data_IF_476881989182
#
_entry.id   IF_476881989182
#
_cell.length_a   1.000
_cell.length_b   1.000
_cell.length_c   1.000
_cell.angle_alpha   90.00
_cell.angle_beta   90.00
_cell.angle_gamma   90.00
#
_symmetry.space_group_name_H-M   'P 1'
#
loop_
_entity.id
_entity.type
_entity.pdbx_description
1 polymer ?
#
# COMPACT_ATOMS: atom_id res chain seq x y z
N UNK A 1 40.11 -4.21 7.32
CA UNK A 1 39.57 -5.32 7.14
C UNK A 1 38.13 -5.58 6.38
N UNK A 2 37.79 -6.48 5.75
CA UNK A 2 36.65 -6.41 5.56
C UNK A 2 35.22 -6.11 6.51
N UNK A 3 34.21 -5.35 6.45
CA UNK A 3 33.33 -4.80 7.11
C UNK A 3 31.75 -5.62 6.86
N UNK A 4 31.08 -6.24 7.92
CA UNK A 4 29.91 -6.99 7.63
C UNK A 4 28.77 -6.43 8.16
N UNK A 5 27.56 -6.30 7.39
CA UNK A 5 26.20 -6.41 7.96
C UNK A 5 25.92 -7.14 8.15
N UNK A 6 25.35 -8.69 8.08
CA UNK A 6 24.78 -9.81 8.44
C UNK A 6 25.45 -10.83 9.00
N UNK A 7 25.69 -11.40 10.16
CA UNK A 7 26.36 -12.73 10.61
C UNK A 7 25.87 -14.17 10.34
N UNK A 8 25.83 -15.49 9.81
CA UNK A 8 25.30 -16.45 10.18
C UNK A 8 25.96 -17.38 11.06
N UNK A 9 25.07 -17.82 12.19
CA UNK A 9 25.05 -18.69 13.14
C UNK A 9 26.05 -19.77 13.10
N UNK A 10 26.48 -19.84 13.63
CA UNK A 10 27.63 -21.07 13.44
C UNK A 10 28.36 -21.20 12.42
N UNK A 11 28.55 -20.17 11.26
CA UNK A 11 29.49 -20.12 10.05
C UNK A 11 30.50 -18.98 10.21
N UNK A 12 31.54 -19.05 9.65
CA UNK A 12 32.95 -18.21 9.38
C UNK A 12 32.43 -17.10 8.76
N UNK A 13 33.13 -15.92 9.49
CA UNK A 13 32.92 -14.45 8.28
C UNK A 13 33.23 -14.61 6.75
N UNK A 14 33.89 -15.30 6.45
CA UNK A 14 33.91 -15.46 4.82
C UNK A 14 32.12 -16.05 4.24
N UNK A 15 31.92 -16.09 5.25
CA UNK A 15 29.97 -16.17 4.60
C UNK A 15 29.36 -15.35 5.26
N UNK A 16 29.62 -14.66 5.90
CA UNK A 16 29.02 -13.20 6.20
C UNK A 16 28.52 -12.18 5.46
N UNK A 17 27.04 -11.76 5.06
CA UNK A 17 27.25 -10.22 4.24
C UNK A 17 28.37 -9.41 4.69
N UNK A 18 28.84 -8.96 3.59
CA UNK A 18 30.31 -7.96 3.67
C UNK A 18 28.82 -6.51 4.07
N UNK A 19 29.43 -5.65 4.63
CA UNK A 19 28.41 -4.16 3.89
C UNK A 19 28.34 -3.97 3.30
N UNK A 20 29.47 -3.55 2.64
CA UNK A 20 29.35 -3.11 1.00
C UNK A 20 28.06 -3.99 0.16
N UNK A 21 28.07 -5.25 0.50
CA UNK A 21 27.32 -5.96 -0.30
C UNK A 21 25.93 -5.53 -0.42
N UNK A 22 25.52 -5.39 1.34
CA UNK A 22 24.57 -5.32 1.79
C UNK A 22 23.68 -3.90 1.45
N UNK A 23 24.76 -3.04 1.67
CA UNK A 23 24.42 -1.21 1.14
C UNK A 23 23.92 -1.08 -0.33
N UNK A 24 24.71 -1.78 -1.40
CA UNK A 24 24.81 -1.97 -2.51
C UNK A 24 23.24 -2.69 -3.04
N UNK A 25 22.66 -3.96 -2.77
CA UNK A 25 21.70 -4.65 -2.71
C UNK A 25 20.54 -3.95 -2.51
N UNK A 26 20.40 -3.07 -1.24
CA UNK A 26 19.12 -2.13 -0.11
C UNK A 26 19.29 -1.33 -1.58
N UNK A 27 20.40 -0.75 -1.63
CA UNK A 27 20.08 0.68 -2.58
C UNK A 27 19.81 0.40 -3.92
N UNK A 28 20.09 -0.04 -4.21
CA UNK A 28 19.34 -1.04 -5.83
C UNK A 28 18.11 -1.30 -5.73
N UNK A 29 17.60 -2.41 -4.50
CA UNK A 29 16.03 -2.69 -4.71
C UNK A 29 15.34 -1.34 -4.14
N UNK A 30 15.85 -0.47 -3.26
CA UNK A 30 15.16 0.92 -2.48
C UNK A 30 14.95 2.03 -3.89
N UNK A 31 16.15 1.44 -4.99
CA UNK A 31 15.74 2.70 -6.10
C UNK A 31 15.00 1.87 -6.83
N UNK A 32 14.58 0.82 -6.77
CA UNK A 32 13.52 0.39 -7.99
C UNK A 32 12.04 0.53 -7.40
N UNK A 33 11.68 0.14 -6.25
CA UNK A 33 10.98 0.66 -5.47
C UNK A 33 10.26 2.33 -5.33
N UNK A 34 11.45 2.91 -5.37
CA UNK A 34 10.86 4.66 -5.39
C UNK A 34 10.72 5.45 -7.33
N UNK A 35 11.45 4.46 -8.01
CA UNK A 35 10.88 4.58 -9.41
C UNK A 35 9.63 4.89 -10.21
N UNK A 36 8.91 3.89 -9.68
CA UNK A 36 6.87 4.82 -9.81
C UNK A 36 6.59 5.96 -9.75
N UNK A 37 7.11 6.49 -8.94
CA UNK A 37 6.76 7.71 -8.33
C UNK A 37 7.79 8.53 -8.22
N UNK A 38 8.56 8.30 -9.18
CA UNK A 38 10.15 9.13 -9.81
C UNK A 38 10.89 9.62 -8.88
N UNK A 39 11.25 8.84 -7.78
CA UNK A 39 12.56 9.21 -6.25
C UNK A 39 13.24 8.10 -6.29
N UNK A 40 13.63 7.54 -7.79
CA UNK A 40 15.02 6.61 -8.07
C UNK A 40 15.97 7.26 -6.87
N UNK A 41 16.56 7.83 -7.25
CA UNK A 41 17.22 8.84 -6.49
C UNK A 41 17.71 8.78 -4.85
N UNK A 42 16.25 9.23 -5.01
CA UNK A 42 16.07 9.27 -2.88
C UNK A 42 16.16 7.28 -2.53
N UNK A 43 15.31 6.66 -3.51
CA UNK A 43 15.44 5.48 -2.90
C UNK A 43 16.71 5.01 -2.57
N UNK A 44 17.67 4.84 -3.55
CA UNK A 44 19.23 5.01 -3.84
C UNK A 44 19.93 5.32 -2.39
N UNK A 45 19.91 6.47 -2.49
CA UNK A 45 19.99 7.65 -1.65
C UNK A 45 20.12 6.91 -0.26
N UNK A 46 19.21 6.67 0.15
CA UNK A 46 18.58 6.16 1.50
C UNK A 46 18.89 4.58 1.54
N UNK A 47 18.78 3.95 0.54
CA UNK A 47 19.45 2.70 0.74
C UNK A 47 20.92 2.27 1.15
N UNK A 48 21.77 3.33 0.31
CA UNK A 48 23.34 2.66 -0.30
C UNK A 48 23.50 3.82 1.69
N UNK A 49 23.07 4.95 2.27
CA UNK A 49 23.60 5.53 3.39
C UNK A 49 22.80 4.76 4.50
N UNK A 50 21.75 3.84 4.77
CA UNK A 50 21.20 3.94 5.77
C UNK A 50 22.01 2.93 6.91
N UNK A 51 23.02 2.05 6.63
CA UNK A 51 23.74 1.25 7.86
C UNK A 51 24.84 1.86 7.83
N UNK A 52 25.38 2.57 7.23
CA UNK A 52 27.04 3.17 7.34
C UNK A 52 27.39 3.33 8.92
N UNK A 53 26.72 3.08 9.63
CA UNK A 53 26.92 3.08 11.00
C UNK A 53 27.37 1.84 11.56
N UNK A 54 27.22 0.67 10.64
CA UNK A 54 27.72 -0.74 10.72
C UNK A 54 29.55 -0.71 10.56
N UNK A 55 29.72 0.65 10.06
CA UNK A 55 31.28 0.62 10.03
C UNK A 55 32.34 0.99 11.04
N UNK A 56 31.73 1.13 12.12
CA UNK A 56 31.91 1.90 13.44
C UNK A 56 32.68 0.68 14.07
N UNK A 57 33.88 1.01 14.93
CA UNK A 57 34.78 0.07 15.52
C UNK A 57 33.17 -0.77 16.38
N UNK A 58 32.46 -0.38 17.15
CA UNK A 58 32.27 -1.58 18.10
C UNK A 58 31.19 -2.38 17.22
N UNK A 59 31.24 -2.27 15.91
CA UNK A 59 29.69 -3.55 15.39
C UNK A 59 30.36 -4.43 15.08
N UNK A 60 32.13 -4.95 14.83
CA UNK A 60 32.41 -5.95 14.63
C UNK A 60 32.45 -7.16 15.63
N UNK A 61 32.73 -6.47 17.12
CA UNK A 61 32.52 -7.40 18.13
C UNK A 61 31.25 -7.68 18.47
N UNK A 62 30.03 -6.94 18.15
CA UNK A 62 28.12 -7.46 18.46
C UNK A 62 27.94 -8.33 17.25
N UNK A 63 29.19 -8.19 16.02
CA UNK A 63 28.48 -9.32 14.85
C UNK A 63 28.93 -10.52 15.42
N UNK A 64 30.24 -10.62 15.91
CA UNK A 64 30.90 -11.67 16.53
C UNK A 64 30.11 -12.53 17.51
N UNK A 65 29.46 -11.47 18.59
CA UNK A 65 29.17 -11.75 19.70
C UNK A 65 27.58 -12.35 19.48
N UNK A 66 26.91 -12.10 18.16
CA UNK A 66 25.80 -12.64 17.67
C UNK A 66 26.12 -13.86 17.09
N UNK A 67 26.82 -14.16 16.28
CA UNK A 67 27.22 -15.38 15.62
C UNK A 67 27.49 -16.35 16.57
N UNK A 68 27.85 -16.37 17.55
CA UNK A 68 28.55 -17.56 18.31
C UNK A 68 27.25 -17.83 19.38
N UNK A 69 26.25 -17.20 19.30
CA UNK A 69 25.22 -17.45 20.26
C UNK A 69 25.65 -17.10 21.95
N UNK A 70 26.21 -16.13 22.16
CA UNK A 70 26.53 -15.52 22.75
C UNK A 70 25.53 -14.27 23.15
N UNK A 71 25.33 -14.08 24.35
CA UNK A 71 24.17 -12.89 25.05
C UNK A 71 24.27 -11.77 24.58
N UNK A 72 23.45 -11.40 23.35
CA UNK A 72 23.48 -9.99 22.65
C UNK A 72 24.09 -8.55 23.87
N UNK A 73 25.24 -8.39 23.94
CA UNK A 73 25.16 -6.63 24.33
C UNK A 73 24.55 -5.63 24.03
N UNK A 74 24.30 -4.43 24.57
CA UNK A 74 23.24 -3.64 23.89
C UNK A 74 23.46 -3.19 22.96
N UNK A 75 22.23 -2.73 21.96
CA UNK A 75 22.15 -2.24 20.73
C UNK A 75 22.52 -1.55 20.31
N UNK A 76 23.45 -1.49 19.47
CA UNK A 76 24.91 -0.95 18.73
C UNK A 76 24.11 -0.06 17.77
N UNK A 77 23.48 1.34 18.05
CA UNK A 77 23.20 2.59 17.27
C UNK A 77 24.08 2.67 15.92
N UNK A 78 23.32 2.17 14.82
CA UNK A 78 24.42 2.36 13.45
C UNK A 78 23.54 3.62 12.38
N UNK A 79 22.17 3.64 12.55
CA UNK A 79 21.40 4.07 11.76
C UNK A 79 21.46 5.82 12.07
N UNK A 80 22.12 6.75 13.10
CA UNK A 80 22.51 8.27 12.56
C UNK A 80 23.80 8.29 11.91
N UNK A 81 24.67 7.43 11.49
CA UNK A 81 25.67 7.89 10.89
C UNK A 81 25.51 8.03 9.44
N UNK A 82 24.37 7.67 8.79
CA UNK A 82 24.26 7.61 7.46
C UNK A 82 23.50 8.65 7.12
N UNK A 83 22.32 9.32 8.56
CA UNK A 83 21.26 10.23 8.67
C UNK A 83 22.30 11.67 8.75
N UNK A 84 23.20 11.43 9.77
CA UNK A 84 24.47 12.67 9.78
C UNK A 84 25.14 13.34 8.15
N UNK A 85 25.55 12.04 8.15
CA UNK A 85 25.90 12.21 6.37
C UNK A 85 25.11 13.42 5.43
N UNK A 86 24.29 12.40 5.21
CA UNK A 86 22.92 12.96 4.47
C UNK A 86 22.54 14.54 4.92
N UNK A 87 22.17 15.05 6.05
CA UNK A 87 22.60 16.67 6.55
C UNK A 87 23.44 17.51 5.87
N UNK A 88 24.92 16.65 5.68
CA UNK A 88 26.13 17.79 5.63
C UNK A 88 25.98 18.13 3.84
N UNK A 89 25.56 16.85 3.12
CA UNK A 89 25.14 17.42 1.75
C UNK A 89 24.19 18.47 1.17
N UNK A 90 23.19 18.26 1.88
CA UNK A 90 22.21 19.27 1.61
C UNK A 90 21.27 19.37 2.66
N UNK A 91 20.79 20.65 3.23
CA UNK A 91 19.82 20.91 4.62
C UNK A 91 18.50 20.45 4.46
N UNK A 92 18.04 20.63 3.13
CA UNK A 92 16.25 20.97 2.71
C UNK A 92 16.33 19.22 2.26
N UNK A 93 17.20 18.74 1.35
CA UNK A 93 16.79 17.36 0.83
C UNK A 93 17.51 16.51 1.89
N UNK A 94 18.59 16.40 2.45
CA UNK A 94 19.30 15.71 3.35
C UNK A 94 18.58 15.67 5.09
N UNK A 95 17.86 16.61 5.34
CA UNK A 95 16.79 16.38 6.09
C UNK A 95 15.16 14.90 6.00
N UNK A 96 15.11 15.52 5.39
CA UNK A 96 14.12 13.78 4.48
C UNK A 96 14.91 12.79 4.31
N UNK A 97 16.11 12.89 4.15
CA UNK A 97 16.44 11.44 3.68
C UNK A 97 16.99 11.25 5.06
N UNK A 98 17.30 11.89 6.34
CA UNK A 98 18.16 11.37 7.62
C UNK A 98 16.33 10.93 8.52
N UNK A 99 15.14 11.42 8.36
CA UNK A 99 14.19 11.29 9.10
C UNK A 99 14.26 9.69 8.39
N UNK A 100 14.06 9.22 7.33
CA UNK A 100 13.79 8.07 6.41
C UNK A 100 15.53 7.44 7.23
N UNK A 101 16.88 7.37 7.17
CA UNK A 101 17.91 6.89 7.61
C UNK A 101 17.97 6.06 9.07
N UNK A 102 17.59 7.46 9.78
CA UNK A 102 17.75 7.11 11.04
C UNK A 102 16.31 6.92 11.87
N UNK A 103 15.36 6.69 11.22
CA UNK A 103 14.17 5.41 11.63
C UNK A 103 14.26 4.19 10.97
N UNK A 104 15.08 4.06 10.22
CA UNK A 104 14.70 2.53 9.33
C UNK A 104 14.14 1.61 11.01
N UNK A 105 15.39 1.23 11.98
CA UNK A 105 15.00 0.16 12.82
C UNK A 105 14.13 0.77 14.09
N UNK A 106 13.62 1.56 13.95
CA UNK A 106 12.87 2.16 15.07
C UNK A 106 11.78 3.19 14.61
N UNK A 107 11.19 3.22 13.26
CA UNK A 107 10.50 4.05 12.93
C UNK A 107 11.11 5.88 12.93
N UNK A 108 10.22 5.88 12.15
CA UNK A 108 10.40 7.66 11.75
C UNK A 108 10.10 8.19 12.93
N UNK A 109 11.39 9.60 13.56
CA UNK A 109 11.68 9.86 14.90
C UNK A 109 10.21 11.39 14.81
N UNK A 110 9.86 12.32 15.65
CA UNK A 110 10.23 13.11 15.87
C UNK A 110 11.59 14.36 15.29
N UNK A 111 10.88 15.64 15.02
CA UNK A 111 12.28 16.26 14.32
C UNK A 111 12.61 17.01 15.60
N UNK A 112 12.43 17.27 16.47
CA UNK A 112 12.90 17.44 17.70
C UNK A 112 13.95 16.71 18.62
N UNK A 113 13.37 15.32 18.13
CA UNK A 113 13.98 14.33 18.80
C UNK A 113 15.76 14.00 17.60
N UNK A 114 15.08 13.66 16.34
CA UNK A 114 16.26 13.92 15.62
C UNK A 114 16.98 14.48 15.94
N UNK A 115 16.68 15.94 15.44
CA UNK A 115 17.86 16.86 15.78
C UNK A 115 18.65 16.66 16.84
N UNK A 116 18.40 16.69 18.02
CA UNK A 116 19.33 16.22 19.22
C UNK A 116 20.26 15.48 19.01
N UNK A 117 19.65 14.24 18.35
CA UNK A 117 20.23 12.99 17.82
C UNK A 117 21.99 13.43 17.03
N UNK A 118 21.42 14.52 16.01
CA UNK A 118 22.09 14.75 15.20
C UNK A 118 23.05 15.80 15.18
N UNK A 119 22.66 16.51 16.60
CA UNK A 119 23.70 17.37 16.89
C UNK A 119 24.68 17.24 18.02
N UNK A 120 24.79 15.38 18.19
CA UNK A 120 25.94 15.06 19.28
C UNK A 120 27.10 14.95 18.17
N UNK A 121 28.02 15.34 18.79
CA UNK A 121 29.37 15.31 18.27
C UNK A 121 29.67 13.66 17.65
N UNK A 122 30.21 13.35 16.80
CA UNK A 122 30.25 11.92 16.11
C UNK A 122 30.97 12.08 15.48
N UNK A 123 31.83 10.98 15.36
CA UNK A 123 33.45 10.67 14.07
C UNK A 123 32.46 9.74 12.47
N UNK A 124 32.51 10.90 11.25
CA UNK A 124 32.25 10.07 10.35
C UNK A 124 33.15 9.21 9.17
N UNK A 125 33.86 9.50 9.60
CA UNK A 125 35.61 8.89 9.01
C UNK A 125 35.35 7.76 8.13
N UNK A 126 34.77 6.98 9.07
CA UNK A 126 34.53 5.54 9.04
C UNK A 126 33.37 5.22 8.09
N UNK A 127 32.27 6.39 8.23
CA UNK A 127 30.84 5.84 7.80
C UNK A 127 31.51 6.38 6.16
N UNK A 128 31.90 7.86 6.00
CA UNK A 128 31.87 7.90 4.71
C UNK A 128 33.16 6.84 3.94
N UNK A 129 34.03 6.06 4.37
CA UNK A 129 34.78 5.01 3.41
C UNK A 129 33.94 3.66 3.18
N UNK A 130 32.90 3.60 3.81
CA UNK A 130 31.62 2.31 4.23
C UNK A 130 30.54 2.50 2.93
N UNK A 131 30.64 4.33 2.14
CA UNK A 131 29.84 4.68 1.24
C UNK A 131 29.63 3.75 -0.33
N UNK A 132 29.12 3.62 -0.75
CA UNK A 132 28.40 2.51 -1.72
C UNK A 132 28.05 3.22 -2.82
N UNK A 133 28.05 4.76 -2.76
CA UNK A 133 26.91 5.44 -3.78
C UNK A 133 27.20 6.79 -3.50
N UNK A 134 27.39 7.60 -4.63
CA UNK A 134 27.33 8.98 -4.48
C UNK A 134 26.00 9.44 -5.22
N UNK A 135 24.96 8.68 -5.08
CA UNK A 135 23.94 9.30 -5.67
C UNK A 135 23.01 9.98 -4.08
N UNK A 136 22.63 11.33 -4.99
CA UNK A 136 21.70 12.26 -4.00
C UNK A 136 20.90 12.75 -4.64
N UNK A 137 19.32 12.93 -4.46
CA UNK A 137 18.73 13.43 -4.48
C UNK A 137 18.70 14.92 -5.29
N UNK A 138 18.73 15.28 -6.46
CA UNK A 138 18.86 16.60 -7.04
C UNK A 138 17.84 18.06 -6.49
N UNK A 139 16.46 17.10 -6.23
CA UNK A 139 15.07 17.84 -5.96
C UNK A 139 14.02 16.55 -5.55
N UNK A 140 12.89 17.71 -5.10
CA UNK A 140 11.38 16.73 -5.20
C UNK A 140 11.18 16.24 -6.60
N UNK A 141 10.32 14.96 -6.73
CA UNK A 141 9.83 14.20 -7.98
C UNK A 141 8.64 15.43 -8.33
N UNK A 142 7.96 16.15 -7.47
CA UNK A 142 7.22 16.49 -7.70
C UNK A 142 7.08 18.32 -7.73
N UNK A 143 6.18 19.39 -8.32
CA UNK A 143 6.42 20.52 -8.38
C UNK A 143 6.29 20.92 -6.92
N UNK A 144 7.14 22.23 -6.81
CA UNK A 144 6.85 22.72 -5.15
C UNK A 144 5.46 23.05 -5.02
N UNK A 145 4.81 23.33 -3.76
CA UNK A 145 3.73 22.82 -3.29
C UNK A 145 3.60 24.12 -2.44
N UNK A 146 2.74 25.04 -2.62
CA UNK A 146 2.67 26.46 -1.77
C UNK A 146 1.46 25.96 -0.48
N UNK A 147 1.68 26.69 0.44
CA UNK A 147 0.87 26.90 1.51
C UNK A 147 0.73 25.74 2.25
N UNK A 148 -0.58 25.22 3.16
CA UNK A 148 -0.75 24.26 4.51
C UNK A 148 -0.20 22.97 3.88
N UNK A 149 -0.71 22.72 2.54
CA UNK A 149 -0.18 21.16 1.70
C UNK A 149 0.77 21.08 2.21
N UNK A 150 2.07 21.82 2.00
CA UNK A 150 3.48 21.83 1.84
C UNK A 150 3.73 20.71 2.71
N UNK A 151 3.38 20.28 4.14
CA UNK A 151 3.68 19.81 5.06
C UNK A 151 3.51 18.67 5.02
N UNK A 152 1.58 18.48 4.42
CA UNK A 152 1.32 16.68 4.56
C UNK A 152 1.92 16.52 2.92
N UNK A 153 2.16 17.15 2.62
CA UNK A 153 3.00 16.19 1.43
C UNK A 153 4.16 15.88 1.41
N UNK A 154 4.91 16.87 2.16
CA UNK A 154 6.51 16.30 2.56
C UNK A 154 6.31 15.43 3.36
N UNK A 155 5.58 15.28 4.31
CA UNK A 155 5.47 14.01 5.28
C UNK A 155 4.54 12.63 4.56
N UNK A 156 4.02 13.03 4.00
CA UNK A 156 3.81 11.51 2.65
C UNK A 156 4.40 11.10 1.46
N UNK A 157 5.39 12.20 1.67
CA UNK A 157 6.79 11.60 0.60
C UNK A 157 8.15 10.89 1.67
N UNK A 158 8.20 11.50 2.75
CA UNK A 158 9.22 11.28 4.10
C UNK A 158 8.62 9.27 4.08
N UNK A 159 7.27 9.05 4.28
CA UNK A 159 6.66 7.81 4.14
C UNK A 159 6.74 6.78 3.27
N UNK A 160 6.65 7.51 2.08
CA UNK A 160 6.56 6.52 0.55
C UNK A 160 8.53 5.99 0.70
N UNK A 161 9.10 7.14 0.54
CA UNK A 161 10.89 7.12 0.60
C UNK A 161 10.99 5.88 1.69
N UNK A 162 10.32 6.02 3.06
CA UNK A 162 10.60 5.35 4.08
C UNK A 162 10.29 3.96 4.04
N UNK A 163 9.00 3.63 3.17
CA UNK A 163 9.09 2.48 3.19
C UNK A 163 9.37 1.81 1.73
N UNK A 164 10.26 2.39 0.87
CA UNK A 164 11.00 2.02 0.07
C UNK A 164 12.82 1.19 0.97
N UNK A 165 13.12 2.12 1.74
CA UNK A 165 14.14 1.99 2.42
C UNK A 165 13.91 0.68 3.37
N UNK A 166 13.12 0.34 3.98
CA UNK A 166 12.39 -0.30 5.24
C UNK A 166 12.27 -1.90 4.53
N UNK A 167 11.35 -1.61 3.18
CA UNK A 167 11.34 -2.87 2.50
C UNK A 167 12.40 -3.62 1.78
N UNK A 168 13.08 -2.83 1.50
CA UNK A 168 14.49 -3.50 0.82
C UNK A 168 15.24 -3.80 1.87
N UNK A 169 15.79 -3.15 2.78
CA UNK A 169 16.43 -4.16 3.89
C UNK A 169 15.77 -4.72 4.32
N UNK A 170 14.54 -5.20 4.36
CA UNK A 170 13.70 -6.07 5.00
C UNK A 170 14.40 -7.76 3.91
N UNK A 171 14.02 -7.21 2.91
CA UNK A 171 13.90 -8.19 1.77
C UNK A 171 15.40 -8.75 1.27
N UNK A 172 16.32 -7.91 1.54
CA UNK A 172 17.77 -8.57 0.90
C UNK A 172 18.30 -8.95 2.50
N UNK A 173 17.81 -8.21 3.81
CA UNK A 173 18.24 -9.62 4.82
C UNK A 173 17.66 -11.05 4.86
N UNK A 174 16.30 -11.01 4.55
CA UNK A 174 15.49 -12.10 4.01
C UNK A 174 15.95 -13.38 3.41
N UNK A 175 16.67 -12.51 2.06
CA UNK A 175 17.28 -13.09 1.24
C UNK A 175 18.40 -13.78 1.38
N UNK A 176 19.43 -13.34 2.37
CA UNK A 176 20.48 -13.66 2.71
C UNK A 176 20.67 -14.94 4.03
N UNK A 177 19.51 -14.39 4.98
CA UNK A 177 19.57 -15.54 6.05
C UNK A 177 18.90 -16.51 5.81
N UNK A 178 17.48 -16.48 5.41
CA UNK A 178 16.52 -17.29 4.76
C UNK A 178 16.31 -17.57 3.34
N UNK A 179 16.98 -18.20 2.26
CA UNK A 179 16.81 -17.86 0.82
C UNK A 179 15.59 -18.67 0.26
N UNK A 180 15.63 -19.78 1.23
CA UNK A 180 13.80 -20.52 0.86
C UNK A 180 12.78 -20.02 1.20
N UNK A 181 12.58 -19.22 1.94
CA UNK A 181 11.61 -18.17 2.45
C UNK A 181 11.51 -16.83 1.12
N UNK A 182 12.50 -16.35 1.16
CA UNK A 182 12.72 -15.33 0.11
C UNK A 182 12.03 -15.69 -1.39
N UNK A 183 12.72 -16.96 -1.79
CA UNK A 183 11.85 -17.69 -2.59
C UNK A 183 10.48 -18.01 -3.12
N UNK A 184 9.49 -17.50 -1.63
CA UNK A 184 8.57 -17.98 -1.99
C UNK A 184 7.84 -16.44 -2.40
N UNK A 185 8.40 -15.24 -2.51
CA UNK A 185 7.67 -14.35 -2.91
C UNK A 185 7.77 -13.99 -4.52
N UNK A 186 7.90 -14.87 -5.32
CA UNK A 186 8.04 -15.01 -6.40
C UNK A 186 6.92 -15.54 -7.23
N UNK A 187 6.57 -14.98 -8.71
CA UNK A 187 5.55 -16.06 -9.51
C UNK A 187 4.55 -15.49 -9.27
N UNK A 188 4.12 -14.01 -8.97
CA UNK A 188 2.93 -13.95 -9.11
C UNK A 188 2.42 -13.14 -10.78
N UNK A 189 1.36 -13.65 -11.29
CA UNK A 189 0.57 -13.10 -12.76
C UNK A 189 0.86 -11.60 -13.04
N UNK A 190 1.08 -11.33 -13.95
CA UNK A 190 0.78 -10.17 -14.25
C UNK A 190 -0.73 -9.60 -14.43
N UNK A 191 -0.19 -8.21 -15.03
CA UNK A 191 -2.40 -7.28 -14.51
C UNK A 191 -2.69 -7.86 -16.05
N UNK A 192 -1.30 -8.34 -17.40
CA UNK A 192 -2.19 -8.67 -18.32
C UNK A 192 -3.05 -10.11 -18.70
N UNK A 193 -2.02 -10.74 -17.54
CA UNK A 193 -2.80 -12.48 -17.55
C UNK A 193 -3.85 -12.63 -16.45
N UNK A 194 -4.02 -11.92 -15.47
CA UNK A 194 -5.17 -11.34 -14.77
C UNK A 194 -6.47 -11.14 -15.82
N UNK A 195 -6.12 -10.80 -16.64
CA UNK A 195 -7.21 -9.37 -17.35
C UNK A 195 -7.97 -11.03 -18.49
N UNK A 196 -6.62 -11.92 -18.96
CA UNK A 196 -7.08 -12.43 -19.85
C UNK A 196 -7.81 -14.12 -19.46
N UNK A 197 -7.51 -13.95 -17.66
CA UNK A 197 -8.46 -15.18 -16.89
C UNK A 197 -10.09 -14.60 -16.94
N UNK A 198 -9.85 -13.39 -16.62
CA UNK A 198 -10.86 -12.25 -15.89
C UNK A 198 -12.07 -12.62 -16.80
N UNK A 199 -11.77 -11.77 -17.95
CA UNK A 199 -12.89 -11.39 -19.07
C UNK A 199 -13.92 -12.47 -19.95
N UNK A 200 -12.85 -13.70 -20.18
CA UNK A 200 -13.34 -14.90 -20.60
C UNK A 200 -14.35 -15.36 -19.49
N UNK A 201 -14.13 -15.58 -18.19
CA UNK A 201 -15.43 -16.12 -17.32
C UNK A 201 -16.22 -15.24 -17.23
N UNK A 202 -15.98 -14.12 -16.64
CA UNK A 202 -16.92 -12.64 -16.91
C UNK A 202 -18.31 -12.61 -17.69
N UNK A 203 -17.67 -12.75 -18.99
CA UNK A 203 -18.73 -13.02 -20.23
C UNK A 203 -19.42 -13.92 -20.45
N UNK A 204 -18.74 -15.10 -19.77
CA UNK A 204 -19.26 -16.57 -19.60
C UNK A 204 -20.41 -16.34 -18.80
N UNK A 205 -20.31 -15.63 -17.52
CA UNK A 205 -21.45 -15.76 -16.54
C UNK A 205 -22.70 -14.43 -16.83
N UNK A 206 -21.74 -13.89 -17.69
CA UNK A 206 -23.08 -12.70 -18.32
C UNK A 206 -23.87 -12.94 -19.09
N UNK A 207 -23.32 -14.07 -20.14
CA UNK A 207 -24.38 -14.50 -21.46
C UNK A 207 -25.16 -15.96 -20.41
N UNK A 208 -24.85 -16.17 -19.55
CA UNK A 208 -25.94 -17.62 -19.10
C UNK A 208 -26.76 -16.38 -18.14
N UNK A 209 -26.75 -15.10 -18.11
CA UNK A 209 -27.70 -14.55 -17.02
C UNK A 209 -29.17 -14.45 -17.94
N UNK A 210 -30.17 -15.00 -17.18
CA UNK A 210 -31.31 -14.34 -17.67
C UNK A 210 -31.41 -12.74 -17.96
N UNK A 211 -32.61 -12.58 -19.57
CA UNK A 211 -32.01 -11.14 -19.27
C UNK A 211 -33.21 -10.29 -18.81
N UNK A 212 -32.88 -10.22 -17.59
CA UNK A 212 -33.80 -9.43 -16.62
C UNK A 212 -33.53 -7.95 -16.83
N UNK A 213 -34.44 -7.12 -16.25
CA UNK A 213 -34.48 -5.23 -15.98
C UNK A 213 -33.26 -5.13 -15.42
N UNK A 214 -32.68 -6.07 -14.18
CA UNK A 214 -31.29 -5.57 -13.63
C UNK A 214 -30.15 -6.33 -13.80
N UNK A 215 -30.45 -7.22 -14.61
CA UNK A 215 -29.18 -8.10 -15.52
C UNK A 215 -28.69 -6.70 -16.75
N UNK A 216 -30.05 -6.27 -17.33
CA UNK A 216 -29.76 -5.47 -18.22
C UNK A 216 -28.95 -4.08 -17.88
N UNK A 217 -29.21 -3.91 -16.72
CA UNK A 217 -28.11 -2.80 -15.90
C UNK A 217 -27.17 -2.53 -15.29
N UNK A 218 -27.23 -4.05 -14.85
CA UNK A 218 -25.64 -4.44 -14.79
C UNK A 218 -24.76 -4.52 -16.05
N UNK A 219 -25.22 -4.79 -17.21
CA UNK A 219 -24.40 -5.00 -18.38
C UNK A 219 -24.10 -3.39 -18.25
N UNK A 220 -24.95 -2.44 -18.63
CA UNK A 220 -24.98 -0.76 -19.09
C UNK A 220 -23.87 -0.53 -17.83
N UNK A 221 -23.54 -1.08 -16.54
CA UNK A 221 -22.76 -0.49 -15.30
C UNK A 221 -21.40 -0.99 -16.14
N UNK A 222 -21.08 -2.20 -15.98
CA UNK A 222 -19.82 -2.52 -17.01
C UNK A 222 -19.17 -2.23 -18.27
N UNK A 223 -20.55 -1.84 -18.74
CA UNK A 223 -19.95 -1.29 -20.05
C UNK A 223 -19.21 0.11 -19.88
N UNK A 224 -20.29 0.99 -19.04
CA UNK A 224 -19.54 2.49 -19.06
C UNK A 224 -18.32 2.30 -18.07
N UNK A 225 -17.99 1.30 -17.22
CA UNK A 225 -16.91 1.22 -16.55
C UNK A 225 -15.69 0.72 -17.36
N UNK A 226 -15.86 -0.37 -18.55
CA UNK A 226 -14.89 -0.50 -19.83
C UNK A 226 -14.62 0.90 -20.15
N UNK A 227 -16.08 1.76 -20.64
CA UNK A 227 -15.78 2.76 -21.63
C UNK A 227 -14.93 3.62 -20.61
N UNK A 228 -14.59 3.83 -19.23
CA UNK A 228 -14.56 5.01 -18.59
C UNK A 228 -12.66 4.82 -18.11
N UNK A 229 -12.34 3.19 -18.85
CA UNK A 229 -10.90 2.71 -18.11
C UNK A 229 -10.08 3.37 -19.14
N UNK A 230 -10.32 4.01 -20.38
CA UNK A 230 -9.63 4.59 -21.15
C UNK A 230 -9.00 5.73 -21.11
N UNK A 231 -9.40 6.67 -19.96
CA UNK A 231 -9.25 8.32 -19.48
C UNK A 231 -8.42 7.84 -18.49
N UNK A 232 -7.36 9.26 -18.71
CA UNK A 232 -6.22 9.34 -17.49
C UNK A 232 -6.24 9.06 -16.12
N UNK A 233 -5.40 8.24 -15.84
CA UNK A 233 -5.37 8.05 -14.14
C UNK A 233 -5.64 9.36 -13.04
N UNK A 234 -6.78 9.45 -12.35
CA UNK A 234 -7.25 9.98 -10.95
C UNK A 234 -7.53 9.49 -10.48
N UNK A 235 -9.17 10.60 -9.96
CA UNK A 235 -9.91 10.42 -8.90
C UNK A 235 -11.45 9.78 -9.63
N UNK A 236 -11.96 8.77 -9.90
CA UNK A 236 -13.10 8.47 -10.48
C UNK A 236 -13.81 8.09 -9.33
N UNK A 237 -15.45 8.59 -9.30
CA UNK A 237 -16.50 7.84 -8.73
C UNK A 237 -17.33 6.66 -9.61
N UNK A 238 -18.14 5.43 -8.79
CA UNK A 238 -19.15 4.61 -9.17
C UNK A 238 -19.60 4.74 -8.33
N UNK A 239 -21.01 5.23 -8.83
CA UNK A 239 -22.03 5.41 -7.89
C UNK A 239 -23.41 4.70 -8.15
N UNK A 240 -23.59 3.76 -7.64
CA UNK A 240 -24.37 2.65 -8.48
C UNK A 240 -25.30 1.78 -7.08
N UNK A 241 -26.34 1.94 -7.20
CA UNK A 241 -27.34 1.55 -6.17
C UNK A 241 -26.92 -0.13 -5.44
N UNK A 242 -27.07 -0.71 -4.58
CA UNK A 242 -27.03 -1.99 -4.05
C UNK A 242 -27.72 -3.08 -4.93
N UNK A 243 -26.97 -3.99 -5.29
CA UNK A 243 -27.38 -5.05 -6.63
C UNK A 243 -27.03 -5.07 -7.51
N UNK A 244 -26.69 -3.53 -8.06
CA UNK A 244 -26.24 -3.23 -8.86
C UNK A 244 -25.02 -3.51 -10.11
N UNK A 245 -24.15 -4.64 -9.47
CA UNK A 245 -23.14 -4.78 -9.78
C UNK A 245 -21.84 -4.39 -9.87
N UNK A 246 -21.46 -3.35 -8.58
CA UNK A 246 -20.42 -2.95 -8.10
C UNK A 246 -19.19 -3.37 -8.34
N UNK A 247 -19.08 -4.72 -7.25
CA UNK A 247 -17.62 -5.25 -7.17
C UNK A 247 -17.15 -6.12 -8.43
N UNK A 248 -17.75 -6.65 -8.95
CA UNK A 248 -17.17 -6.97 -10.41
C UNK A 248 -16.91 -5.79 -11.83
N UNK A 249 -18.08 -4.99 -11.87
CA UNK A 249 -17.88 -3.98 -12.87
C UNK A 249 -16.49 -3.16 -12.00
N UNK A 250 -16.47 -2.90 -10.67
CA UNK A 250 -15.42 -1.92 -10.49
C UNK A 250 -13.87 -2.75 -10.53
N UNK A 251 -14.14 -4.31 -10.10
CA UNK A 251 -12.83 -5.23 -10.97
C UNK A 251 -12.56 -4.91 -12.28
N UNK A 252 -13.42 -5.18 -13.20
CA UNK A 252 -13.51 -4.70 -14.72
C UNK A 252 -12.74 -3.71 -15.37
N UNK A 253 -13.20 -2.65 -14.48
CA UNK A 253 -12.52 -1.46 -14.81
C UNK A 253 -11.51 -1.42 -14.50
N UNK A 254 -10.55 -1.59 -13.17
CA UNK A 254 -9.65 -1.95 -12.31
C UNK A 254 -8.56 -2.48 -13.36
N UNK A 255 -8.67 -3.72 -14.01
CA UNK A 255 -8.04 -4.82 -15.05
C UNK A 255 -7.83 -4.16 -16.17
N UNK A 256 -8.44 -2.92 -17.16
CA UNK A 256 -8.99 -3.02 -18.08
C UNK A 256 -7.83 -1.21 -17.82
N UNK A 257 -8.36 -0.71 -16.71
CA UNK A 257 -7.50 0.84 -16.46
C UNK A 257 -5.90 0.61 -16.64
N UNK A 258 -5.61 -0.48 -15.16
CA UNK A 258 -4.66 -1.15 -15.36
C UNK A 258 -3.56 -1.51 -16.43
N UNK A 259 -3.90 -2.54 -17.30
CA UNK A 259 -3.14 -2.49 -18.59
C UNK A 259 -3.37 -1.23 -20.08
N UNK A 260 -4.48 -0.81 -19.32
CA UNK A 260 -4.08 0.58 -20.57
C UNK A 260 -3.34 1.53 -19.90
N UNK A 261 -2.76 1.65 -18.83
CA UNK A 261 -1.85 2.96 -17.99
C UNK A 261 -0.86 2.44 -17.40
N UNK A 262 -0.42 0.94 -17.38
CA UNK A 262 0.61 0.41 -17.23
C UNK A 262 0.69 0.72 -15.41
N UNK A 263 -0.57 0.54 -15.03
CA UNK A 263 -0.91 0.30 -13.60
C UNK A 263 -0.07 -1.01 -12.46
N UNK A 264 0.65 -1.59 -11.79
CA UNK A 264 1.03 -2.14 -11.17
C UNK A 264 0.27 -3.13 -10.45
N UNK A 265 -0.68 -2.77 -9.94
CA UNK A 265 -1.25 -3.26 -9.11
C UNK A 265 -2.83 -3.06 -8.58
N UNK A 266 -4.00 -3.98 -8.16
CA UNK A 266 -5.13 -3.57 -7.89
C UNK A 266 -5.09 -3.71 -6.39
N UNK A 267 -5.81 -2.64 -5.51
CA UNK A 267 -6.00 -2.64 -4.17
C UNK A 267 -7.76 -2.14 -4.01
N UNK A 268 -7.97 -3.30 -3.17
CA UNK A 268 -9.44 -3.27 -3.19
C UNK A 268 -9.64 -3.00 -1.74
N UNK A 269 -10.32 -1.35 -0.96
CA UNK A 269 -10.39 -1.63 0.32
C UNK A 269 -11.87 -1.43 0.89
N UNK A 270 -12.15 -2.59 1.64
CA UNK A 270 -13.54 -2.80 1.99
C UNK A 270 -13.73 -2.23 3.62
N UNK A 271 -14.67 -1.72 3.80
CA UNK A 271 -15.16 -0.77 4.88
C UNK A 271 -15.19 -1.91 6.41
N UNK A 272 -15.56 -3.22 6.20
CA UNK A 272 -15.86 -3.94 6.94
C UNK A 272 -14.86 -5.43 7.28
N UNK A 273 -14.62 -6.02 8.16
CA UNK A 273 -14.14 -6.68 8.32
C UNK A 273 -15.04 -8.64 7.84
N UNK A 274 -16.19 -8.14 8.34
CA UNK A 274 -16.96 -9.11 7.57
C UNK A 274 -16.86 -9.35 6.44
N UNK A 275 -16.95 -8.96 5.18
CA UNK A 275 -17.45 -9.17 4.14
C UNK A 275 -15.62 -9.21 3.05
N UNK A 276 -15.04 -9.12 3.56
CA UNK A 276 -13.71 -9.00 2.46
C UNK A 276 -12.92 -10.36 2.47
N UNK A 277 -13.69 -11.95 3.29
CA UNK A 277 -13.38 -12.80 3.03
C UNK A 277 -14.12 -13.54 1.62
N UNK A 278 -15.72 -12.75 1.95
CA UNK A 278 -16.44 -13.49 1.07
C UNK A 278 -15.74 -12.27 -0.53
N UNK A 279 -15.91 -11.75 -0.65
CA UNK A 279 -15.12 -10.32 -2.15
C UNK A 279 -13.80 -11.19 -2.37
N UNK A 280 -12.99 -11.53 -1.75
CA UNK A 280 -11.49 -12.35 -1.69
C UNK A 280 -11.73 -13.68 -2.18
N UNK A 281 -12.97 -14.53 -1.88
CA UNK A 281 -13.09 -15.82 -2.72
C UNK A 281 -13.94 -15.06 -4.00
N UNK A 282 -14.58 -14.38 -3.95
CA UNK A 282 -15.44 -13.75 -5.37
C UNK A 282 -14.43 -13.78 -6.48
N UNK A 283 -13.59 -12.63 -5.87
CA UNK A 283 -12.25 -12.32 -6.89
C UNK A 283 -11.38 -13.94 -7.40
N UNK A 284 -11.23 -14.59 -6.45
CA UNK A 284 -10.30 -15.95 -7.16
C UNK A 284 -10.96 -16.83 -7.82
N UNK A 285 -12.30 -16.61 -7.75
CA UNK A 285 -13.26 -17.34 -8.92
C UNK A 285 -12.50 -17.14 -10.31
N UNK A 286 -12.29 -15.76 -10.59
CA UNK A 286 -12.21 -15.44 -11.87
C UNK A 286 -10.91 -14.71 -12.05
N UNK A 287 -10.21 -14.62 -11.10
CA UNK A 287 -8.83 -14.03 -10.98
C UNK A 287 -7.05 -15.27 -11.17
N UNK A 288 -8.03 -16.58 -10.28
CA UNK A 288 -7.14 -17.82 -10.10
C UNK A 288 -7.15 -17.92 -8.59
N UNK A 289 -7.24 -19.46 -8.15
CA UNK A 289 -7.33 -19.23 -6.86
C UNK A 289 -6.16 -19.27 -5.39
N UNK A 290 -5.09 -19.18 -6.38
CA UNK A 290 -3.86 -19.23 -5.00
C UNK A 290 -3.07 -18.32 -5.55
N UNK A 291 -3.04 -17.57 -6.39
CA UNK A 291 -1.95 -17.04 -6.97
C UNK A 291 -1.62 -15.34 -6.83
N UNK A 292 -2.83 -14.70 -6.97
CA UNK A 292 -2.96 -13.27 -7.53
C UNK A 292 -3.58 -12.88 -6.33
N UNK A 293 -4.52 -13.07 -5.74
CA UNK A 293 -5.53 -12.30 -4.24
C UNK A 293 -4.97 -12.60 -2.86
N UNK A 294 -4.02 -11.58 -2.48
CA UNK A 294 -3.92 -11.74 -1.16
C UNK A 294 -4.97 -10.83 -0.08
N UNK A 295 -5.17 -11.43 0.88
CA UNK A 295 -6.28 -10.54 1.74
C UNK A 295 -5.66 -10.30 3.30
N UNK A 296 -6.09 -9.43 3.41
CA UNK A 296 -4.81 -8.75 4.33
C UNK A 296 -6.51 -7.76 5.57
N UNK A 297 -6.44 -8.19 6.79
CA UNK A 297 -7.26 -7.89 7.79
C UNK A 297 -6.97 -7.92 9.27
N UNK A 298 -6.93 -6.53 10.54
CA UNK A 298 -6.64 -7.66 11.74
C UNK A 298 -6.86 -8.88 12.49
N UNK A 299 -8.04 -9.49 11.40
CA UNK A 299 -8.33 -10.90 12.20
C UNK A 299 -7.63 -11.55 11.13
N UNK A 300 -7.10 -11.79 9.78
CA UNK A 300 -6.14 -12.18 9.26
C UNK A 300 -4.85 -13.06 9.82
N UNK A 301 -5.10 -14.13 11.12
CA UNK A 301 -4.06 -14.64 11.24
C UNK A 301 -3.73 -16.02 10.43
N UNK A 302 -3.18 -15.71 8.97
CA UNK A 302 -3.40 -17.48 8.15
C UNK A 302 -2.59 -18.65 8.97
N UNK A 303 -1.94 -18.01 10.04
CA UNK A 303 -2.05 -19.32 11.24
C UNK A 303 -2.65 -19.72 12.25
N UNK A 304 -3.41 -18.93 12.47
CA UNK A 304 -4.98 -19.14 13.55
C UNK A 304 -5.76 -20.37 12.84
N UNK A 305 -5.67 -21.84 13.58
CA UNK A 305 -6.59 -22.65 13.86
C UNK A 305 -6.02 -24.25 12.94
N UNK A 306 -4.54 -24.05 12.74
CA UNK A 306 -4.28 -25.84 12.26
C UNK A 306 -3.18 -26.02 13.64
N UNK A 307 -3.42 -27.00 13.82
CA UNK A 307 -2.27 -27.57 14.81
C UNK A 307 -1.06 -27.90 14.62
N UNK A 308 0.04 -27.42 15.21
CA UNK A 308 1.37 -27.13 14.81
C UNK A 308 2.10 -28.24 14.53
N UNK A 309 1.72 -29.21 13.50
CA UNK A 309 2.63 -29.90 12.97
C UNK A 309 1.96 -29.85 11.25
N UNK A 310 1.32 -29.37 10.57
CA UNK A 310 0.80 -29.05 9.35
C UNK A 310 1.68 -28.29 8.76
N UNK A 311 2.18 -28.48 7.90
CA UNK A 311 2.87 -27.80 6.83
C UNK A 311 2.18 -27.23 5.89
N UNK A 312 2.38 -25.63 5.90
CA UNK A 312 1.73 -24.50 5.48
C UNK A 312 2.17 -24.83 3.49
N UNK A 313 0.98 -24.87 2.55
CA UNK A 313 1.36 -24.91 1.74
C UNK A 313 2.21 -23.43 0.91
N UNK A 314 2.90 -23.71 -0.12
CA UNK A 314 4.05 -22.56 -0.74
C UNK A 314 3.03 -21.60 -0.86
N UNK A 315 1.67 -21.81 -1.47
CA UNK A 315 0.90 -20.37 -1.53
C UNK A 315 0.54 -19.54 -0.16
N UNK A 316 0.26 -20.25 0.46
CA UNK A 316 -0.27 -19.90 1.83
C UNK A 316 1.04 -19.11 2.81
N UNK A 317 2.12 -20.01 2.54
CA UNK A 317 2.98 -18.87 3.05
C UNK A 317 3.23 -18.01 2.08
N UNK A 318 3.56 -17.79 0.57
CA UNK A 318 3.45 -16.65 -0.31
C UNK A 318 2.73 -15.16 0.56
N UNK A 319 1.16 -15.84 0.64
CA UNK A 319 -0.26 -14.86 0.46
C UNK A 319 0.41 -14.60 2.45
N UNK A 320 1.04 -15.14 3.19
CA UNK A 320 1.41 -13.87 4.30
C UNK A 320 2.49 -13.30 4.35
N UNK A 321 3.54 -14.00 3.76
CA UNK A 321 4.68 -12.80 3.36
C UNK A 321 3.76 -11.78 2.04
N UNK A 322 3.06 -11.51 1.60
CA UNK A 322 2.78 -10.80 0.85
C UNK A 322 1.78 -9.67 1.66
N UNK A 323 1.19 -9.85 2.83
CA UNK A 323 0.95 -9.08 3.87
C UNK A 323 1.44 -8.29 4.36
N UNK A 324 2.55 -8.76 4.93
CA UNK A 324 3.63 -7.39 5.15
C UNK A 324 3.94 -6.60 4.16
N UNK A 325 4.40 -6.29 2.59
CA UNK A 325 4.27 -5.32 1.75
C UNK A 325 3.36 -4.85 0.91
N UNK A 326 2.60 -5.66 1.13
CA UNK A 326 1.36 -5.85 -0.76
C UNK A 326 2.01 -6.04 -1.84
N UNK A 327 2.77 -6.99 -1.94
CA UNK A 327 3.62 -7.17 -3.08
C UNK A 327 2.90 -7.94 -4.21
N UNK A 328 1.66 -8.49 -4.08
CA UNK A 328 0.33 -9.59 -4.77
C UNK A 328 -0.30 -8.08 -6.06
N UNK A 329 -0.54 -8.70 -6.39
CA UNK A 329 -1.30 -7.66 -7.91
C UNK A 329 -2.40 -7.41 -7.60
N UNK A 330 -3.14 -8.36 -6.85
CA UNK A 330 -4.10 -7.88 -6.24
C UNK A 330 -4.70 -7.87 -4.65
N UNK A 331 -4.87 -7.00 -4.23
CA UNK A 331 -5.02 -7.12 -2.76
C UNK A 331 -6.06 -6.51 -2.09
N UNK A 332 -6.64 -6.89 -1.34
CA UNK A 332 -8.17 -6.99 -0.60
C UNK A 332 -7.63 -6.62 0.58
N UNK A 333 -7.95 -5.28 1.32
CA UNK A 333 -7.83 -5.02 2.73
C UNK A 333 -8.98 -4.96 2.96
N UNK A 334 -8.71 -4.17 4.80
CA UNK A 334 -9.45 -2.87 4.71
C UNK A 334 -9.20 -1.61 4.86
N UNK A 335 -10.09 -0.72 5.20
CA UNK A 335 -10.53 0.63 4.89
C UNK A 335 -9.16 1.27 6.30
N UNK A 336 -9.37 0.78 7.32
CA UNK A 336 -9.03 0.59 8.68
C UNK A 336 -7.41 0.55 8.49
N UNK A 337 -6.88 -0.78 7.69
CA UNK A 337 -5.74 -0.75 7.30
C UNK A 337 -4.84 -0.01 6.10
N UNK A 338 -5.60 0.19 5.15
CA UNK A 338 -5.47 1.05 4.17
C UNK A 338 -5.01 2.65 5.20
N UNK A 339 -5.67 2.83 6.07
CA UNK A 339 -5.73 4.59 6.18
C UNK A 339 -4.63 4.40 7.14
N UNK A 340 -4.81 3.68 8.05
CA UNK A 340 -3.67 3.50 9.49
C UNK A 340 -1.98 3.67 9.23
N UNK A 341 -2.26 2.43 7.78
CA UNK A 341 -0.50 2.39 7.31
C UNK A 341 -0.05 3.74 6.47
N UNK A 342 -1.30 4.77 5.80
CA UNK A 342 -1.19 5.66 5.34
C UNK A 342 0.09 6.85 6.08
N UNK A 343 -0.59 6.68 7.56
CA UNK A 343 -0.01 7.14 8.19
C UNK A 343 0.83 7.43 9.42
N UNK A 344 1.13 6.03 9.67
CA UNK A 344 2.17 5.34 10.30
C UNK A 344 3.47 5.81 10.26
N UNK A 345 3.98 5.36 11.12
CA UNK A 345 5.41 5.65 11.73
C UNK A 345 6.43 4.26 11.58
N UNK A 346 5.95 3.19 11.97
CA UNK A 346 6.74 2.21 12.45
C UNK A 346 7.48 1.43 11.03
N UNK A 347 8.39 0.76 11.07
CA UNK A 347 8.71 0.56 9.60
C UNK A 347 7.74 -0.97 9.33
N UNK A 348 7.72 -1.91 10.00
CA UNK A 348 6.53 -3.27 9.69
C UNK A 348 5.19 -3.02 9.18
N UNK A 349 4.55 -1.44 9.88
CA UNK A 349 3.48 -0.70 9.03
C UNK A 349 3.51 0.03 7.65
N UNK A 350 4.78 0.32 7.57
CA UNK A 350 5.42 1.16 5.99
C UNK A 350 5.45 0.69 5.38
N UNK A 351 6.14 -0.66 5.22
CA UNK A 351 6.80 -1.66 4.36
C UNK A 351 5.89 -1.76 3.02
N UNK A 352 4.42 -1.41 3.42
CA UNK A 352 3.64 -1.68 2.33
C UNK A 352 3.43 -0.64 1.09
N UNK A 353 3.77 0.74 1.66
CA UNK A 353 3.16 1.76 1.16
C UNK A 353 3.75 2.00 -0.27
N UNK A 354 4.66 1.71 -0.53
CA UNK A 354 5.58 2.24 -1.75
C UNK A 354 4.76 1.46 -3.13
N UNK A 355 4.14 0.20 -2.45
CA UNK A 355 3.62 -0.42 -3.29
C UNK A 355 1.55 -0.31 -3.88
N UNK A 356 1.82 1.18 -3.41
CA UNK A 356 0.32 2.13 -3.96
C UNK A 356 0.93 2.74 -4.76
N UNK A 357 1.81 3.30 -5.17
CA UNK A 357 2.08 3.85 -6.63
C UNK A 357 1.87 3.30 -7.66
N UNK A 358 1.25 4.22 -8.54
CA UNK A 358 0.94 3.65 -10.06
C UNK A 358 0.04 2.33 -9.65
N UNK A 359 -0.82 2.42 -8.87
CA UNK A 359 -2.25 1.40 -8.51
C UNK A 359 -3.66 1.53 -8.57
N UNK A 360 -4.32 0.76 -9.17
CA UNK A 360 -5.89 1.52 -8.72
C UNK A 360 -6.04 0.52 -7.55
N UNK A 361 -6.52 1.58 -6.81
CA UNK A 361 -7.36 1.52 -5.73
C UNK A 361 -8.94 1.89 -5.15
N UNK A 362 -9.71 0.80 -4.78
CA UNK A 362 -10.95 0.95 -4.95
C UNK A 362 -11.76 0.74 -3.83
N UNK A 363 -11.94 1.78 -3.18
CA UNK A 363 -12.95 2.14 -1.79
C UNK A 363 -14.42 1.95 -2.01
N UNK A 364 -14.66 0.55 -1.68
CA UNK A 364 -15.90 0.38 -1.95
C UNK A 364 -16.61 0.89 -0.39
N UNK A 365 -17.88 1.10 -0.62
CA UNK A 365 -18.76 1.79 0.21
C UNK A 365 -18.28 2.99 0.65
N UNK A 366 -17.60 3.71 -0.22
CA UNK A 366 -16.87 5.14 0.21
C UNK A 366 -17.89 5.82 0.88
N UNK A 367 -18.92 5.74 1.47
CA UNK A 367 -19.75 6.63 2.34
C UNK A 367 -19.30 6.32 3.94
N UNK A 368 -19.14 5.05 4.23
CA UNK A 368 -18.75 5.11 5.22
C UNK A 368 -16.76 5.00 6.03
N UNK A 369 -16.66 6.15 4.83
CA UNK A 369 -15.49 6.70 4.80
C UNK A 369 -15.96 7.17 6.49
N UNK A 370 -15.49 7.53 7.85
CA UNK A 370 -15.22 7.93 8.95
C UNK A 370 -15.34 9.72 9.35
N UNK A 371 -16.54 9.63 9.59
CA UNK A 371 -16.66 11.52 9.48
C UNK A 371 -15.67 12.42 10.05
N UNK A 372 -14.84 11.90 11.53
CA UNK A 372 -14.14 12.51 12.21
C UNK A 372 -12.59 12.72 11.47
N UNK A 373 -12.41 11.91 10.48
CA UNK A 373 -11.27 11.17 10.35
C UNK A 373 -11.05 11.33 8.42
N UNK A 374 -12.35 12.60 7.87
CA UNK A 374 -12.52 12.58 6.33
C UNK A 374 -11.46 13.33 6.07
N UNK A 375 -11.33 14.39 6.24
CA UNK A 375 -10.33 15.26 5.59
C UNK A 375 -8.75 14.73 5.64
N UNK A 376 -8.26 13.80 6.56
CA UNK A 376 -6.80 13.31 6.38
C UNK A 376 -7.37 11.83 4.99
N UNK A 377 -8.40 11.60 5.38
CA UNK A 377 -8.52 10.48 4.27
C UNK A 377 -8.53 10.87 2.91
N UNK A 378 -9.43 11.98 2.38
CA UNK A 378 -9.21 12.96 1.58
C UNK A 378 -8.23 13.30 1.05
N UNK A 379 -7.03 13.76 2.15
CA UNK A 379 -5.57 14.53 1.50
C UNK A 379 -4.59 13.26 0.58
N UNK A 380 -5.11 12.04 1.93
CA UNK A 380 -4.00 10.87 1.23
C UNK A 380 -4.87 10.06 -0.33
N UNK A 381 -6.18 10.18 -0.30
CA UNK A 381 -6.72 9.95 -1.53
C UNK A 381 -5.82 10.94 -2.88
N UNK A 382 -6.05 12.25 -2.34
CA UNK A 382 -5.78 13.18 -3.70
C UNK A 382 -4.34 13.28 -3.49
N UNK A 383 -3.52 12.92 -2.34
CA UNK A 383 -2.44 12.68 -2.66
C UNK A 383 -1.75 11.36 -3.91
N UNK A 384 -1.92 10.33 -3.49
CA UNK A 384 -1.60 9.06 -3.84
C UNK A 384 -1.87 9.13 -5.76
N UNK A 385 -3.39 9.68 -5.72
CA UNK A 385 -4.01 10.32 -7.21
C UNK A 385 -2.45 11.43 -8.15
N UNK A 386 -2.84 12.36 -7.69
CA UNK A 386 -2.17 13.57 -7.72
C UNK A 386 -0.32 13.31 -8.01
N UNK A 387 0.25 12.38 -6.97
CA UNK A 387 1.86 12.35 -6.99
C UNK A 387 2.24 11.19 -7.79
N UNK A 388 1.66 10.38 -7.20
CA UNK A 388 1.86 8.41 -7.23
C UNK A 388 1.35 7.69 -8.78
N UNK A 389 0.24 8.60 -9.29
CA UNK A 389 -0.04 7.99 -10.35
C UNK A 389 -1.24 7.29 -9.93
N UNK A 390 -1.76 7.18 -9.14
CA UNK A 390 -2.50 6.17 -8.62
C UNK A 390 -4.12 6.68 -9.40
N UNK A 391 -4.89 5.79 -9.46
CA UNK A 391 -6.11 5.66 -9.62
C UNK A 391 -7.33 5.22 -8.44
N UNK A 392 -8.27 6.20 -8.27
CA UNK A 392 -8.66 5.96 -7.31
C UNK A 392 -10.20 5.74 -7.39
N UNK A 393 -11.04 4.96 -7.36
CA UNK A 393 -12.71 4.17 -7.33
C UNK A 393 -13.53 4.77 -6.17
N UNK A 394 -13.97 5.97 -5.67
CA UNK A 394 -14.93 5.96 -5.00
C UNK A 394 -16.29 5.17 -5.32
N UNK A 395 -16.32 3.40 -5.08
CA UNK A 395 -17.63 3.23 -5.49
C UNK A 395 -18.90 2.85 -4.36
N UNK A 396 -19.85 3.58 -4.47
CA UNK A 396 -20.86 3.63 -2.96
C UNK A 396 -22.57 3.64 -3.96
N UNK A 397 -23.27 3.31 -2.94
CA UNK A 397 -24.84 3.60 -3.07
C UNK A 397 -25.12 5.25 -3.18
N UNK A 398 -24.81 5.99 -2.68
CA UNK A 398 -25.04 7.13 -2.09
C UNK A 398 -23.72 8.06 -1.92
N UNK A 399 -23.42 8.84 -3.02
CA UNK A 399 -22.38 9.33 -2.83
C UNK A 399 -21.86 10.33 -2.01
N UNK A 400 -21.17 9.87 -0.88
CA UNK A 400 -20.83 11.05 0.25
C UNK A 400 -20.30 12.49 -0.27
N UNK A 401 -20.56 13.45 0.38
CA UNK A 401 -20.57 14.60 -0.03
C UNK A 401 -19.16 15.13 0.01
N UNK A 402 -18.28 14.47 -0.80
CA UNK A 402 -16.84 14.24 -0.61
C UNK A 402 -16.26 15.47 -2.16
N UNK A 403 -16.97 15.64 -3.14
CA UNK A 403 -17.10 16.82 -3.89
C UNK A 403 -16.74 18.95 -3.42
N UNK A 404 -16.11 19.46 -3.75
CA UNK A 404 -15.54 20.65 -3.18
C UNK A 404 -17.12 21.24 -3.81
N UNK A 405 -17.27 22.20 -2.50
CA UNK A 405 -18.36 22.92 -2.50
C UNK A 405 -17.94 24.42 -1.78
N UNK A 406 -18.99 25.33 -1.85
CA UNK A 406 -18.93 26.34 -0.92
C UNK A 406 -18.85 25.76 0.78
N UNK A 407 -19.70 24.90 1.07
CA UNK A 407 -19.58 24.40 2.51
C UNK A 407 -18.35 23.86 2.72
N UNK A 408 -17.88 23.18 1.85
CA UNK A 408 -16.80 22.34 2.03
C UNK A 408 -15.96 22.64 0.94
N UNK A 409 -14.67 23.50 0.61
CA UNK A 409 -13.74 23.97 -0.10
C UNK A 409 -12.95 22.68 0.07
N UNK A 410 -12.27 21.89 0.77
CA UNK A 410 -11.59 21.28 1.11
C UNK A 410 -11.48 19.44 0.29
N UNK A 411 -13.21 19.25 -0.57
CA UNK A 411 -13.40 18.40 -1.17
C UNK A 411 -12.70 18.17 -2.48
N UNK A 412 -12.57 17.22 -3.27
CA UNK A 412 -12.34 16.85 -4.81
C UNK A 412 -13.01 17.88 -5.75
N UNK A 413 -11.89 18.86 -6.53
CA UNK A 413 -12.09 19.66 -7.89
C UNK A 413 -12.45 18.44 -8.83
N UNK A 414 -11.58 17.41 -9.46
CA UNK A 414 -11.48 16.77 -10.32
C UNK A 414 -11.68 14.84 -9.63
N UNK A 415 -12.96 15.04 -10.22
CA UNK A 415 -13.68 13.39 -9.99
C UNK A 415 -14.70 13.68 -10.95
N UNK A 416 -14.58 12.52 -11.56
CA UNK A 416 -15.12 11.71 -13.19
C UNK A 416 -15.92 10.59 -12.48
N UNK A 417 -17.28 11.15 -12.90
CA UNK A 417 -18.61 9.73 -12.64
C UNK A 417 -18.65 8.79 -13.93
N UNK A 418 -18.16 7.41 -13.48
CA UNK A 418 -17.98 6.30 -14.56
C UNK A 418 -19.59 6.61 -15.05
N UNK A 419 -20.69 6.23 -14.27
CA UNK A 419 -22.00 5.92 -14.34
C UNK A 419 -22.87 7.50 -14.35
N UNK A 420 -23.16 8.12 -15.64
CA UNK A 420 -23.39 9.96 -15.16
C UNK A 420 -25.32 9.74 -14.97
N UNK A 421 -25.69 8.98 -15.30
CA UNK A 421 -27.14 8.98 -14.93
C UNK A 421 -28.10 8.40 -13.41
N UNK A 422 -27.62 8.68 -12.70
CA UNK A 422 -27.38 7.96 -11.29
C UNK A 422 -28.87 8.04 -10.96
N UNK A 423 -29.69 9.35 -10.70
CA UNK A 423 -31.21 9.08 -10.58
C UNK A 423 -32.15 8.33 -11.21
N UNK A 424 -31.92 8.28 -12.53
CA UNK A 424 -32.78 7.11 -13.20
C UNK A 424 -31.79 5.77 -13.27
N UNK A 425 -31.11 5.62 -12.57
CA UNK A 425 -30.22 4.06 -11.94
C UNK A 425 -31.06 3.85 -10.87
N UNK A 426 -31.37 5.03 -10.17
CA UNK A 426 -31.57 4.33 -8.80
C UNK A 426 -33.66 4.25 -8.68
N UNK A 427 -34.33 4.88 -9.36
CA UNK A 427 -35.53 4.66 -10.03
C UNK A 427 -35.70 3.10 -10.58
N UNK A 428 -34.80 2.87 -11.69
CA UNK A 428 -35.09 1.43 -11.84
C UNK A 428 -34.74 0.28 -11.09
N UNK A 429 -33.55 1.20 -10.03
CA UNK A 429 -33.67 -0.25 -9.08
C UNK A 429 -34.39 -0.24 -7.91
N UNK A 430 -35.43 0.56 -8.05
CA UNK A 430 -36.03 0.85 -6.92
C UNK A 430 -36.71 -0.57 -6.11
N UNK A 431 -36.27 -1.73 -5.40
CA UNK A 431 -37.22 -2.54 -4.70
C UNK A 431 -38.78 -2.15 -3.86
N UNK A 432 -38.44 -0.94 -3.26
CA UNK A 432 -39.23 -0.76 -1.98
C UNK A 432 -40.14 0.34 -2.30
N UNK A 433 -41.22 0.73 -2.37
CA UNK A 433 -42.24 1.69 -2.10
C UNK A 433 -42.09 2.08 -0.49
N UNK A 434 -41.71 3.31 -0.53
CA UNK A 434 -41.51 3.72 0.94
C UNK A 434 -43.23 4.56 0.95
N UNK A 435 -44.39 3.99 2.13
CA UNK A 435 -45.06 4.68 2.33
C UNK A 435 -45.16 5.50 3.64
N UNK A 436 -45.06 6.72 3.58
CA UNK A 436 -45.23 7.08 5.81
C UNK A 436 -46.61 7.45 5.88
N UNK A 437 -46.98 6.03 6.97
CA UNK A 437 -48.11 5.78 6.72
C UNK A 437 -48.81 6.71 8.34
N UNK A 438 -48.43 8.00 8.61
CA UNK A 438 -48.43 8.58 9.98
C UNK A 438 -48.45 7.74 11.31
N UNK A 439 -49.19 8.58 11.95
CA UNK A 439 -49.14 7.92 13.27
C UNK A 439 -50.23 6.58 13.19
N UNK A 440 -49.85 5.60 13.57
CA UNK A 440 -51.15 4.45 13.63
C UNK A 440 -51.19 3.95 15.11
N UNK A 441 -52.01 3.42 15.77
CA UNK A 441 -51.86 2.68 16.94
C UNK A 441 -52.10 1.30 16.30
N UNK A 442 -51.53 0.48 17.56
CA UNK A 442 -50.74 -0.88 17.66
C UNK A 442 -52.05 -1.88 16.63
N UNK A 443 -53.50 -1.93 17.48
CA UNK A 443 -54.46 -2.34 16.53
C UNK A 443 -53.88 -2.49 14.74
N UNK A 444 -54.41 -1.30 14.19
CA UNK A 444 -54.26 -0.90 13.05
C UNK A 444 -52.50 -1.48 12.52
N UNK A 445 -51.90 -0.95 13.42
CA UNK A 445 -50.41 -1.17 12.96
C UNK A 445 -50.77 -3.56 12.94
N UNK A 446 -50.46 -3.66 13.55
CA UNK A 446 -51.10 -5.26 13.72
C UNK A 446 -51.75 -5.96 12.57
N UNK A 447 -52.86 -5.21 12.21
CA UNK A 447 -53.78 -5.86 10.92
C UNK A 447 -53.45 -5.58 10.15
N UNK A 448 -52.55 -4.47 9.55
CA UNK A 448 -51.41 -4.68 8.16
C UNK A 448 -50.22 -5.23 8.46
N UNK A 449 -49.50 -5.77 9.72
CA UNK A 449 -48.47 -6.51 9.34
C UNK A 449 -48.53 -8.13 9.35
N UNK A 450 -50.22 -8.67 9.77
CA UNK A 450 -50.62 -10.12 9.47
C UNK A 450 -51.27 -10.17 7.91
N UNK A 451 -51.27 -9.01 7.00
CA UNK A 451 -51.79 -9.11 5.83
C UNK A 451 -53.46 -9.79 6.01
#
# INVERSE_FOLDING_TARGET
>A
MPKYAHSLEGRPPSEWQTLDEHLKAVAAKAREFAEPFGAGEWGEAAGGNHDLGKGQPPWPDYLIASATGKKRQDKVPHAIHGAALAMERHPALGRILAYVIAGHHGGLPDWFSLEKWLAKDMELQEARECRVTDVFPTGFPFKDTTGNSRGFVLSFFTRMVFSCLVDADWLDTEAFLDPERAAWRQGYPTIATLSERFFPKYWAMVASADPTPVNRIRREVVDACLAAADRSPGIFSLTVPTGGGKTLASLAFALKHAERHDLRRIVYVIPYTSIIEQTAREFRKYLGENDAVVEHHSTFDPGQGRDDGEAFSPELRRAQLACENWDAPVVATTAVQFFESLFAARPGRCRKLHNLARSVIILDEAQMLPQKYLLPCLAAIRELAVRYGSTLVLCTATQPAVREREEFPQGFKEMHEIFPDRDALHEKLRRVKVEDLGTLDDETLAGRLMG
#
